data_IF_924041196854
#
_entry.id   IF_924041196854
#
_cell.length_a   1.000
_cell.length_b   1.000
_cell.length_c   1.000
_cell.angle_alpha   90.00
_cell.angle_beta   90.00
_cell.angle_gamma   90.00
#
_symmetry.space_group_name_H-M   'P 1'
#
loop_
_entity.id
_entity.type
_entity.pdbx_description
1 polymer ?
#
# COMPACT_ATOMS: atom_id res chain seq x y z
N UNK A 1 -46.34 -18.19 1.20
CA UNK A 1 -46.56 -17.02 0.03
C UNK A 1 -44.99 -16.19 0.15
N UNK A 2 -44.60 -15.74 -1.25
CA UNK A 2 -43.53 -15.11 -1.46
C UNK A 2 -43.54 -13.51 -0.78
N UNK A 3 -42.90 -13.33 0.40
CA UNK A 3 -42.68 -11.72 0.69
C UNK A 3 -41.09 -11.74 0.54
N UNK A 4 -41.22 -10.29 0.14
CA UNK A 4 -39.96 -9.83 0.16
C UNK A 4 -39.40 -9.49 1.42
N UNK A 5 -38.34 -9.62 1.44
CA UNK A 5 -36.95 -8.78 2.90
C UNK A 5 -37.21 -7.25 2.48
N UNK A 6 -37.47 -6.36 3.39
CA UNK A 6 -37.47 -4.76 2.72
C UNK A 6 -35.70 -4.30 3.14
N UNK A 7 -34.65 -5.28 3.69
CA UNK A 7 -33.25 -4.55 4.26
C UNK A 7 -32.68 -4.83 3.01
N UNK A 8 -32.94 -5.98 2.11
CA UNK A 8 -32.00 -6.51 0.96
C UNK A 8 -32.62 -6.76 0.14
N UNK A 9 -34.15 -6.80 -0.33
CA UNK A 9 -34.58 -6.61 -1.68
C UNK A 9 -34.78 -8.84 -1.90
N UNK A 10 -34.47 -8.91 -1.01
CA UNK A 10 -34.68 -10.98 -1.16
C UNK A 10 -36.03 -11.70 -1.05
N UNK A 11 -36.81 -12.04 -2.46
CA UNK A 11 -37.58 -12.68 -2.11
C UNK A 11 -37.35 -14.49 -1.74
N UNK A 12 -38.66 -14.15 -0.38
CA UNK A 12 -38.13 -15.14 0.25
C UNK A 12 -39.41 -15.98 0.67
N UNK A 13 -40.12 -17.41 0.83
CA UNK A 13 -41.66 -17.81 1.18
C UNK A 13 -41.13 -17.37 2.81
N UNK A 14 -42.76 -17.21 3.34
CA UNK A 14 -43.13 -16.81 4.38
C UNK A 14 -42.71 -18.19 5.36
N UNK A 15 -42.77 -19.16 5.06
CA UNK A 15 -42.26 -20.59 5.89
C UNK A 15 -40.87 -20.60 6.04
N UNK A 16 -40.29 -19.66 5.57
CA UNK A 16 -38.81 -20.03 4.95
C UNK A 16 -38.18 -18.79 6.10
N UNK A 17 -38.74 -18.23 6.63
CA UNK A 17 -38.26 -16.67 7.13
C UNK A 17 -37.07 -17.09 8.00
N UNK A 18 -36.09 -16.77 8.31
CA UNK A 18 -34.61 -16.73 9.29
C UNK A 18 -35.82 -15.72 10.65
N UNK A 19 -36.88 -14.81 10.60
CA UNK A 19 -37.02 -13.81 11.32
C UNK A 19 -38.34 -12.78 11.09
N UNK A 20 -39.08 -12.74 12.03
CA UNK A 20 -40.33 -11.93 11.69
C UNK A 20 -40.10 -11.01 12.24
N UNK A 21 -40.79 -9.32 12.00
CA UNK A 21 -40.87 -8.61 12.90
C UNK A 21 -42.21 -7.68 12.48
N UNK A 22 -42.68 -7.09 13.17
CA UNK A 22 -44.01 -6.55 13.47
C UNK A 22 -43.72 -4.91 13.45
N UNK A 23 -44.49 -3.99 12.36
CA UNK A 23 -44.45 -2.71 12.13
C UNK A 23 -45.99 -2.12 11.92
N UNK A 24 -46.24 -1.18 12.21
CA UNK A 24 -47.40 -0.21 12.21
C UNK A 24 -48.19 -1.37 11.53
N UNK A 25 -48.59 -2.24 12.41
CA UNK A 25 -49.52 -3.31 11.76
C UNK A 25 -49.65 -4.31 11.04
N UNK A 26 -48.74 -4.02 10.16
CA UNK A 26 -47.62 -5.02 8.97
C UNK A 26 -46.43 -6.06 9.45
N UNK A 27 -46.56 -7.73 9.36
CA UNK A 27 -45.72 -8.22 9.49
C UNK A 27 -44.34 -8.55 8.75
N UNK A 28 -43.07 -8.88 8.73
CA UNK A 28 -42.21 -8.54 7.68
C UNK A 28 -41.18 -9.35 7.85
N UNK A 29 -41.04 -10.00 7.01
CA UNK A 29 -40.33 -11.61 7.24
C UNK A 29 -39.06 -11.16 6.31
N UNK A 30 -38.02 -11.85 6.80
CA UNK A 30 -36.64 -11.72 6.87
C UNK A 30 -35.78 -12.71 6.19
N UNK A 31 -34.73 -12.59 5.78
CA UNK A 31 -34.14 -13.66 4.83
C UNK A 31 -33.26 -14.29 5.94
N UNK A 32 -32.78 -13.29 6.99
CA UNK A 32 -31.62 -13.58 7.64
C UNK A 32 -31.58 -12.92 9.27
N UNK A 33 -31.12 -13.52 10.38
CA UNK A 33 -31.61 -12.69 11.43
C UNK A 33 -30.58 -11.21 12.03
N UNK A 34 -29.51 -11.15 11.20
CA UNK A 34 -29.01 -9.80 10.69
C UNK A 34 -29.77 -8.45 10.17
N UNK A 35 -30.59 -9.11 8.72
CA UNK A 35 -31.49 -8.14 8.48
C UNK A 35 -32.90 -7.96 8.90
N UNK A 36 -33.24 -8.59 9.75
CA UNK A 36 -33.99 -8.32 11.15
C UNK A 36 -33.60 -7.43 12.23
N UNK A 37 -32.17 -7.67 12.27
CA UNK A 37 -31.63 -6.83 13.32
C UNK A 37 -31.46 -5.35 12.96
N UNK A 38 -30.71 -5.06 11.86
CA UNK A 38 -30.90 -4.40 10.79
C UNK A 38 -32.80 -3.04 10.76
N UNK A 39 -33.61 -4.03 10.55
CA UNK A 39 -35.17 -3.51 10.50
C UNK A 39 -35.11 -2.94 11.80
N UNK A 40 -35.11 -3.74 12.99
CA UNK A 40 -35.79 -3.68 14.38
C UNK A 40 -34.89 -2.37 14.75
N UNK A 41 -33.84 -1.75 14.43
CA UNK A 41 -33.39 -0.54 14.69
C UNK A 41 -33.80 0.79 14.05
N UNK A 42 -33.95 0.25 13.03
CA UNK A 42 -34.66 1.76 12.45
C UNK A 42 -35.50 1.30 10.63
N UNK A 43 -36.96 1.00 11.80
CA UNK A 43 -37.89 0.27 10.52
C UNK A 43 -38.30 1.66 9.45
N UNK A 44 -38.41 3.20 9.64
CA UNK A 44 -38.57 3.71 9.05
C UNK A 44 -37.76 4.13 8.16
N UNK A 45 -36.15 3.89 7.57
CA UNK A 45 -35.34 3.80 6.72
C UNK A 45 -35.47 2.91 5.71
N UNK A 46 -36.37 1.87 6.25
CA UNK A 46 -36.24 0.29 5.36
C UNK A 46 -38.04 0.43 4.42
N UNK A 47 -38.68 1.51 4.79
CA UNK A 47 -40.54 1.16 4.76
C UNK A 47 -40.90 2.77 4.90
N UNK A 48 -41.85 3.32 3.97
CA UNK A 48 -42.26 4.05 4.38
C UNK A 48 -41.82 5.11 2.70
N UNK A 49 -42.17 7.04 2.90
CA UNK A 49 -41.14 8.16 1.99
C UNK A 49 -40.23 7.97 2.00
N UNK A 50 -39.81 7.77 3.15
CA UNK A 50 -38.43 7.90 3.34
C UNK A 50 -37.36 6.92 2.58
N UNK A 51 -38.04 5.76 2.24
CA UNK A 51 -37.21 5.10 1.43
C UNK A 51 -37.66 5.40 -0.21
N UNK A 52 -38.50 5.91 -0.48
CA UNK A 52 -38.58 6.40 -1.81
C UNK A 52 -37.79 7.30 -2.03
N UNK A 53 -37.35 8.44 -0.72
CA UNK A 53 -36.32 9.16 -1.20
C UNK A 53 -34.85 9.06 -1.21
N UNK A 54 -34.17 8.12 -0.30
CA UNK A 54 -33.36 7.12 -0.44
C UNK A 54 -33.24 6.53 -1.89
N UNK A 55 -34.13 5.69 -2.74
CA UNK A 55 -33.56 5.70 -3.84
C UNK A 55 -34.18 6.51 -4.80
N UNK A 56 -34.64 7.53 -4.56
CA UNK A 56 -34.49 8.95 -5.52
C UNK A 56 -32.77 9.64 -5.59
N UNK A 57 -32.39 9.27 -4.41
CA UNK A 57 -30.97 10.23 -4.11
C UNK A 57 -30.06 9.37 -5.12
N UNK A 58 -29.78 8.35 -5.80
CA UNK A 58 -29.20 7.92 -6.66
C UNK A 58 -28.47 8.67 -7.88
N UNK A 59 -27.82 9.11 -7.57
CA UNK A 59 -26.86 10.34 -8.37
C UNK A 59 -27.77 9.79 -9.57
N UNK A 60 -27.87 11.16 -10.62
CA UNK A 60 -28.43 11.32 -12.14
C UNK A 60 -27.58 10.92 -13.03
N UNK A 61 -27.52 9.58 -13.76
CA UNK A 61 -26.46 9.19 -14.73
C UNK A 61 -26.69 9.88 -15.77
N UNK A 62 -25.73 10.37 -16.58
CA UNK A 62 -25.56 11.42 -17.79
C UNK A 62 -26.53 10.55 -18.47
N UNK A 63 -26.78 11.56 -19.41
CA UNK A 63 -27.86 11.47 -20.76
C UNK A 63 -27.17 10.77 -21.34
N UNK A 64 -27.23 9.71 -21.66
CA UNK A 64 -26.43 8.75 -22.84
C UNK A 64 -26.17 7.11 -22.28
N UNK A 65 -26.19 7.39 -20.80
CA UNK A 65 -26.00 5.88 -20.27
C UNK A 65 -26.60 4.81 -20.52
N UNK A 66 -25.93 3.88 -21.41
CA UNK A 66 -26.78 2.58 -21.95
C UNK A 66 -26.69 1.67 -20.46
N UNK A 67 -27.39 0.79 -20.12
CA UNK A 67 -28.04 -0.06 -18.63
C UNK A 67 -27.47 -1.44 -19.43
N UNK A 68 -27.43 -2.49 -18.99
CA UNK A 68 -26.95 -4.14 -19.18
C UNK A 68 -27.32 -4.84 -17.90
N UNK A 69 -28.01 -6.32 -18.07
CA UNK A 69 -28.53 -6.83 -17.11
C UNK A 69 -27.44 -7.94 -16.92
N UNK A 70 -26.71 -8.30 -15.53
CA UNK A 70 -25.43 -8.79 -15.11
C UNK A 70 -25.85 -10.32 -15.33
N UNK A 71 -26.92 -10.90 -16.38
CA UNK A 71 -26.76 -12.38 -16.50
C UNK A 71 -27.53 -12.34 -17.79
N UNK A 72 -27.73 -11.20 -18.33
CA UNK A 72 -28.10 -11.57 -19.99
C UNK A 72 -27.09 -9.79 -20.75
N UNK A 73 -26.03 -10.10 -20.87
CA UNK A 73 -25.13 -9.04 -21.09
C UNK A 73 -25.45 -8.61 -22.37
N UNK A 74 -26.18 -9.36 -23.04
CA UNK A 74 -26.47 -8.96 -24.45
C UNK A 74 -27.63 -7.74 -24.45
N UNK A 75 -28.24 -7.53 -23.58
CA UNK A 75 -29.55 -6.58 -23.34
C UNK A 75 -29.42 -5.71 -22.90
N UNK A 76 -28.88 -4.97 -23.57
CA UNK A 76 -28.59 -3.10 -23.83
C UNK A 76 -29.92 -2.23 -23.73
N UNK A 77 -29.89 -1.80 -22.86
CA UNK A 77 -31.28 -0.37 -23.10
C UNK A 77 -31.22 1.06 -22.63
N UNK A 78 -31.20 2.02 -22.91
CA UNK A 78 -30.97 3.23 -23.06
C UNK A 78 -31.43 4.14 -21.18
N UNK A 79 -32.35 3.29 -20.85
CA UNK A 79 -33.16 3.82 -19.71
C UNK A 79 -32.72 2.40 -18.59
N UNK A 80 -33.17 2.95 -17.12
CA UNK A 80 -33.11 2.20 -16.60
C UNK A 80 -34.52 1.31 -16.39
N UNK A 81 -34.32 -0.08 -15.82
CA UNK A 81 -36.02 -0.71 -15.84
C UNK A 81 -34.97 -2.41 -15.53
N UNK A 82 -36.83 -2.96 -15.45
CA UNK A 82 -36.08 -4.60 -15.46
C UNK A 82 -35.81 -5.20 -16.82
N UNK A 83 -34.86 -6.28 -16.60
CA UNK A 83 -34.42 -7.00 -17.93
C UNK A 83 -35.74 -7.56 -18.01
N UNK A 84 -35.51 -7.75 -19.82
CA UNK A 84 -36.93 -8.65 -20.27
C UNK A 84 -36.45 -9.75 -20.53
N UNK A 85 -35.78 -10.20 -20.56
CA UNK A 85 -35.31 -12.05 -20.42
C UNK A 85 -35.17 -12.21 -19.23
N UNK A 86 -35.07 -11.85 -18.00
CA UNK A 86 -34.81 -12.65 -16.72
C UNK A 86 -35.54 -11.54 -15.49
N UNK A 87 -36.16 -10.23 -15.60
CA UNK A 87 -36.58 -9.96 -14.69
C UNK A 87 -35.86 -8.86 -13.74
N UNK A 88 -34.32 -9.10 -13.95
CA UNK A 88 -33.42 -8.08 -12.90
C UNK A 88 -33.03 -7.31 -13.14
N UNK A 89 -33.12 -6.01 -12.78
CA UNK A 89 -32.41 -4.93 -12.39
C UNK A 89 -31.93 -4.45 -13.77
N UNK A 90 -31.44 -3.72 -14.07
CA UNK A 90 -30.42 -3.18 -15.38
C UNK A 90 -29.73 -2.36 -14.67
N UNK A 91 -28.66 -2.72 -15.09
CA UNK A 91 -27.26 -2.15 -14.08
C UNK A 91 -26.87 -0.61 -15.29
N UNK A 92 -26.02 -0.13 -14.69
CA UNK A 92 -25.18 1.32 -15.90
C UNK A 92 -24.23 0.60 -16.44
N UNK A 93 -23.78 0.11 -17.44
CA UNK A 93 -22.63 0.25 -18.11
C UNK A 93 -21.86 1.15 -17.76
N UNK A 94 -21.64 1.66 -16.57
CA UNK A 94 -20.29 2.54 -16.49
C UNK A 94 -19.05 2.00 -17.29
N UNK A 95 -18.57 2.88 -18.24
CA UNK A 95 -17.02 2.61 -18.93
C UNK A 95 -15.89 2.14 -17.73
N UNK A 96 -15.75 0.94 -18.07
CA UNK A 96 -14.69 1.01 -16.89
C UNK A 96 -13.43 1.88 -17.48
N UNK A 97 -13.11 2.61 -16.96
CA UNK A 97 -11.78 3.47 -16.57
C UNK A 97 -11.18 2.90 -15.99
N UNK A 98 -10.06 2.48 -16.78
CA UNK A 98 -8.76 1.72 -16.47
C UNK A 98 -8.49 1.90 -14.86
N UNK A 99 -8.57 1.01 -13.99
CA UNK A 99 -7.18 1.56 -12.86
C UNK A 99 -5.96 1.44 -13.07
N UNK A 100 -5.55 2.26 -13.02
CA UNK A 100 -3.94 2.68 -13.23
C UNK A 100 -3.50 1.52 -12.96
N UNK A 101 -3.03 0.41 -13.58
CA UNK A 101 -2.67 -0.74 -12.80
C UNK A 101 -1.15 -0.19 -12.26
N UNK A 102 -1.38 -0.80 -11.12
CA UNK A 102 -0.01 -0.43 -10.45
C UNK A 102 1.35 -1.43 -10.79
N UNK A 103 1.72 -0.63 -11.45
CA UNK A 103 3.56 -1.62 -12.06
C UNK A 103 4.12 -1.28 -10.48
N UNK A 104 5.26 -1.94 -10.99
CA UNK A 104 6.24 -2.35 -9.40
C UNK A 104 7.57 -2.56 -10.03
N UNK A 105 8.75 -1.83 -9.83
CA UNK A 105 9.90 -1.81 -10.51
C UNK A 105 10.83 -1.95 -9.32
N UNK A 106 11.88 -2.48 -9.50
CA UNK A 106 13.67 -2.36 -9.06
C UNK A 106 13.69 -1.34 -8.92
N UNK A 107 14.16 -1.25 -7.91
CA UNK A 107 14.96 0.25 -7.23
C UNK A 107 16.40 0.06 -7.98
N UNK A 108 16.92 -0.84 -8.03
CA UNK A 108 18.21 -1.24 -8.48
C UNK A 108 18.52 -1.10 -9.73
N UNK A 109 17.37 -1.70 -10.68
CA UNK A 109 17.14 -2.23 -11.61
C UNK A 109 15.81 -1.97 -12.74
N UNK A 110 15.77 -0.64 -12.97
CA UNK A 110 14.58 0.22 -13.76
C UNK A 110 14.00 -0.58 -15.13
N UNK A 111 14.69 -1.57 -15.66
CA UNK A 111 13.89 -2.50 -16.68
C UNK A 111 12.98 -3.60 -15.93
N UNK A 112 13.42 -4.00 -14.87
CA UNK A 112 12.00 -4.91 -13.88
C UNK A 112 10.72 -4.22 -13.90
N UNK A 113 10.06 -4.44 -14.38
CA UNK A 113 8.49 -3.85 -14.25
C UNK A 113 7.80 -5.16 -14.46
N UNK A 114 7.01 -5.54 -12.92
CA UNK A 114 5.89 -6.57 -12.89
C UNK A 114 4.61 -5.81 -12.61
N UNK A 115 3.57 -6.35 -13.00
CA UNK A 115 2.24 -6.04 -11.99
C UNK A 115 1.91 -6.33 -10.66
N UNK A 116 3.32 -7.16 -10.22
CA UNK A 116 2.32 -7.31 -8.62
C UNK A 116 3.55 -7.30 -7.87
N UNK A 117 3.36 -7.11 -6.83
CA UNK A 117 4.82 -6.77 -5.28
C UNK A 117 5.43 -8.21 -5.45
N UNK A 118 6.61 -7.95 -5.57
CA UNK A 118 7.55 -9.40 -5.94
C UNK A 118 8.76 -8.83 -5.44
N UNK A 119 10.22 -10.41 -5.86
CA UNK A 119 11.24 -9.84 -5.72
C UNK A 119 11.67 -9.63 -7.01
N UNK A 120 12.68 -9.20 -7.07
CA UNK A 120 13.45 -8.77 -8.13
C UNK A 120 13.96 -9.84 -8.51
N UNK A 121 13.72 -10.25 -10.11
CA UNK A 121 14.82 -11.53 -10.79
C UNK A 121 16.12 -11.48 -10.82
N UNK A 122 16.63 -10.20 -10.90
CA UNK A 122 18.33 -9.79 -10.94
C UNK A 122 18.86 -10.10 -9.83
N UNK A 123 18.37 -9.22 -8.94
CA UNK A 123 19.16 -8.99 -7.27
C UNK A 123 18.51 -8.94 -6.17
N UNK A 124 17.20 -9.84 -6.51
CA UNK A 124 16.27 -10.56 -5.02
C UNK A 124 15.79 -9.15 -4.22
N UNK A 125 16.08 -7.59 -4.44
CA UNK A 125 15.29 -6.89 -3.98
C UNK A 125 14.02 -7.24 -3.89
N UNK A 126 13.14 -6.38 -3.03
CA UNK A 126 11.07 -6.12 -3.55
C UNK A 126 11.24 -4.94 -4.20
N UNK A 127 10.46 -5.62 -4.71
CA UNK A 127 9.95 -4.13 -6.22
C UNK A 127 9.39 -3.21 -5.21
N UNK A 128 9.03 -2.32 -5.72
CA UNK A 128 8.49 -0.55 -5.24
C UNK A 128 7.09 -0.40 -6.43
N UNK A 129 6.12 0.09 -5.78
CA UNK A 129 5.18 0.45 -6.70
C UNK A 129 5.50 2.11 -7.17
N UNK A 130 5.32 2.02 -8.59
CA UNK A 130 6.01 2.85 -9.53
C UNK A 130 5.10 4.24 -9.36
N UNK A 131 3.44 3.55 -8.95
CA UNK A 131 2.43 4.44 -9.20
C UNK A 131 1.99 4.97 -7.75
N UNK A 132 2.40 6.36 -7.13
CA UNK A 132 2.21 7.35 -6.04
C UNK A 132 0.83 7.16 -5.47
N UNK A 133 0.14 6.28 -5.00
CA UNK A 133 -1.02 5.61 -4.62
C UNK A 133 -0.95 7.36 -3.29
N UNK A 134 -2.14 8.31 -3.26
CA UNK A 134 -1.42 8.93 -1.88
C UNK A 134 -2.14 8.81 -0.74
N UNK A 135 -1.62 7.24 -0.18
CA UNK A 135 -2.01 6.40 1.28
C UNK A 135 -0.52 6.42 1.86
N UNK A 136 0.02 7.40 2.58
CA UNK A 136 0.72 6.62 3.66
C UNK A 136 0.79 5.46 4.19
N UNK A 137 1.08 4.36 3.62
CA UNK A 137 1.57 3.40 4.13
C UNK A 137 2.70 3.05 4.46
N UNK A 138 3.24 2.72 5.89
CA UNK A 138 4.84 2.35 5.85
C UNK A 138 4.72 1.06 5.26
N UNK A 139 6.02 1.25 4.77
CA UNK A 139 6.49 0.32 3.77
C UNK A 139 6.58 -0.74 4.40
N UNK A 140 5.55 -2.03 3.95
CA UNK A 140 5.93 -3.41 4.75
C UNK A 140 7.15 -3.89 5.32
N UNK A 141 8.07 -3.89 4.05
CA UNK A 141 9.24 -4.18 4.27
C UNK A 141 10.09 -4.01 5.49
N UNK A 142 9.87 -2.42 5.43
CA UNK A 142 10.83 -1.81 6.78
C UNK A 142 10.29 -2.31 7.95
N UNK A 143 8.79 -2.51 8.12
CA UNK A 143 8.03 -3.04 9.32
C UNK A 143 8.66 -4.55 9.89
N UNK A 144 8.80 -5.33 8.45
CA UNK A 144 9.42 -6.76 8.97
C UNK A 144 10.49 -6.65 9.02
N UNK A 145 11.35 -5.77 8.72
CA UNK A 145 13.65 -5.83 8.92
C UNK A 145 13.63 -5.31 10.13
N UNK A 146 12.64 -4.38 10.60
CA UNK A 146 12.53 -3.43 12.05
C UNK A 146 12.25 -4.36 13.07
N UNK A 147 11.32 -5.54 12.40
CA UNK A 147 10.74 -6.32 13.42
C UNK A 147 11.77 -7.47 13.79
N UNK A 148 12.14 -8.05 12.36
CA UNK A 148 13.71 -8.92 12.63
C UNK A 148 14.27 -8.63 13.71
N UNK A 149 14.79 -7.01 13.29
CA UNK A 149 16.31 -6.51 13.68
C UNK A 149 15.84 -6.52 15.11
N UNK A 150 15.19 -5.85 15.79
CA UNK A 150 14.47 -5.72 17.15
C UNK A 150 14.43 -7.35 17.95
N UNK A 151 13.92 -8.31 17.36
CA UNK A 151 13.87 -9.55 18.13
C UNK A 151 14.84 -10.56 17.68
N UNK A 152 15.91 -10.09 16.87
CA UNK A 152 17.24 -10.79 16.43
C UNK A 152 17.98 -9.98 17.45
N UNK A 153 18.04 -8.80 18.23
CA UNK A 153 19.09 -8.15 18.82
C UNK A 153 18.68 -8.49 19.88
N UNK A 154 17.56 -8.95 20.62
CA UNK A 154 17.39 -9.16 21.83
C UNK A 154 18.15 -10.64 22.69
N UNK A 155 17.93 -11.65 21.24
CA UNK A 155 18.10 -12.95 21.64
C UNK A 155 19.90 -12.95 20.99
N UNK A 156 20.56 -12.06 20.08
CA UNK A 156 22.15 -11.71 20.27
C UNK A 156 22.88 -11.11 21.24
N UNK A 157 22.44 -10.65 22.21
CA UNK A 157 22.72 -9.55 23.22
C UNK A 157 23.54 -10.74 24.13
N UNK A 158 22.45 -11.81 24.74
CA UNK A 158 22.95 -12.76 25.96
C UNK A 158 23.43 -13.67 24.92
N UNK A 159 23.56 -13.79 23.64
CA UNK A 159 24.65 -14.52 22.92
C UNK A 159 26.02 -14.22 22.93
N UNK A 160 26.24 -13.05 22.49
CA UNK A 160 27.55 -12.64 22.73
C UNK A 160 28.14 -12.61 24.32
N UNK A 161 27.31 -12.25 25.11
CA UNK A 161 27.65 -12.12 26.36
C UNK A 161 28.15 -13.81 26.56
N UNK A 162 27.75 -14.99 26.44
CA UNK A 162 28.12 -16.24 26.68
C UNK A 162 28.82 -16.50 25.65
N UNK A 163 29.19 -16.46 24.27
CA UNK A 163 30.27 -16.55 23.71
C UNK A 163 31.52 -16.11 24.44
N UNK A 164 32.03 -14.51 25.05
CA UNK A 164 32.61 -13.72 25.45
C UNK A 164 32.69 -14.35 26.64
N UNK A 165 32.29 -15.03 27.57
CA UNK A 165 32.58 -15.22 28.68
C UNK A 165 33.91 -15.45 29.25
N UNK A 166 34.97 -16.23 28.25
CA UNK A 166 36.16 -16.46 29.11
C UNK A 166 37.30 -15.51 28.66
N UNK A 167 36.92 -13.99 28.10
CA UNK A 167 37.46 -12.92 27.89
C UNK A 167 37.29 -11.78 29.15
N UNK A 168 35.75 -11.94 29.82
CA UNK A 168 35.26 -10.85 30.88
C UNK A 168 35.53 -11.21 31.83
N UNK A 169 36.70 -10.60 32.86
CA UNK A 169 37.18 -11.12 34.02
C UNK A 169 35.68 -11.46 35.11
N UNK A 170 35.13 -10.41 34.88
CA UNK A 170 33.46 -9.97 36.18
C UNK A 170 32.68 -11.07 35.74
N UNK A 171 32.68 -12.22 34.84
CA UNK A 171 31.59 -12.83 34.34
C UNK A 171 31.92 -14.35 34.89
N UNK A 172 33.01 -14.59 35.91
CA UNK A 172 33.41 -16.15 36.09
C UNK A 172 32.11 -17.54 35.96
N UNK A 173 31.38 -17.79 34.85
CA UNK A 173 30.47 -18.43 34.99
C UNK A 173 31.08 -19.88 34.62
N UNK A 174 32.99 -20.02 34.72
CA UNK A 174 33.68 -20.91 34.12
C UNK A 174 33.41 -22.30 35.23
N UNK A 175 32.48 -22.16 36.22
CA UNK A 175 32.21 -23.47 37.50
C UNK A 175 31.00 -23.79 37.66
N UNK A 176 30.13 -22.77 37.14
CA UNK A 176 28.49 -23.15 37.49
C UNK A 176 27.96 -24.06 35.69
N UNK A 177 28.41 -23.75 35.21
CA UNK A 177 27.53 -24.59 33.92
C UNK A 177 28.51 -25.55 32.88
N UNK A 178 28.14 -26.67 32.62
CA UNK A 178 29.34 -27.43 31.72
C UNK A 178 29.15 -26.66 30.37
N UNK A 179 30.68 -26.60 29.93
CA UNK A 179 30.65 -26.24 28.36
C UNK A 179 29.80 -26.20 27.13
N UNK A 180 29.58 -28.08 27.31
CA UNK A 180 28.42 -28.73 26.63
C UNK A 180 26.88 -27.88 26.79
N UNK A 181 26.59 -27.49 27.78
CA UNK A 181 24.98 -26.94 28.26
C UNK A 181 25.28 -25.47 27.26
N UNK A 182 26.49 -24.49 27.69
CA UNK A 182 26.55 -23.54 27.20
C UNK A 182 26.41 -23.06 25.53
N UNK A 183 27.15 -23.95 25.09
CA UNK A 183 26.95 -24.05 23.36
C UNK A 183 25.74 -24.56 22.99
N UNK A 184 24.36 -25.89 24.03
CA UNK A 184 23.36 -26.01 23.59
C UNK A 184 22.90 -24.72 23.67
N UNK A 185 22.95 -23.34 24.45
CA UNK A 185 22.25 -22.39 24.87
C UNK A 185 22.60 -21.25 23.77
N UNK A 186 24.08 -21.13 23.13
CA UNK A 186 24.31 -20.69 21.62
C UNK A 186 23.50 -21.33 20.82
N UNK A 187 23.80 -22.04 20.57
CA UNK A 187 22.35 -22.74 19.72
C UNK A 187 21.44 -22.32 19.86
N UNK A 188 20.56 -22.80 20.60
CA UNK A 188 18.79 -22.41 21.19
C UNK A 188 18.82 -20.90 20.57
N UNK A 189 19.40 -19.55 21.24
CA UNK A 189 19.93 -18.48 20.90
C UNK A 189 19.87 -18.20 19.32
N UNK A 190 20.96 -18.89 18.61
CA UNK A 190 21.43 -18.73 17.36
C UNK A 190 20.52 -18.67 16.35
N UNK A 191 20.02 -20.19 16.52
CA UNK A 191 19.26 -20.58 15.66
C UNK A 191 17.60 -19.71 15.11
N UNK A 192 17.02 -19.01 16.20
CA UNK A 192 15.82 -18.07 15.64
C UNK A 192 16.79 -16.78 15.08
N UNK A 193 18.05 -16.58 15.26
CA UNK A 193 18.35 -15.54 14.54
C UNK A 193 18.85 -15.73 13.40
N UNK A 194 19.40 -16.85 13.15
CA UNK A 194 20.01 -17.03 12.02
C UNK A 194 18.65 -17.78 10.88
N UNK A 195 17.90 -18.38 11.11
CA UNK A 195 17.09 -19.42 10.48
C UNK A 195 15.89 -18.18 9.88
N UNK A 196 15.51 -17.48 11.27
CA UNK A 196 14.14 -16.47 11.41
C UNK A 196 14.29 -15.46 10.60
N UNK A 197 15.33 -14.65 11.40
CA UNK A 197 15.94 -12.99 11.23
C UNK A 197 16.59 -13.68 9.48
N UNK A 198 16.97 -14.01 9.38
CA UNK A 198 18.55 -14.44 8.42
C UNK A 198 17.40 -14.81 7.07
N UNK A 199 16.46 -15.77 7.04
CA UNK A 199 15.90 -16.13 5.77
C UNK A 199 15.90 -15.40 4.97
N UNK A 200 15.72 -13.96 4.96
CA UNK A 200 15.32 -13.19 3.53
C UNK A 200 16.69 -13.36 2.89
N UNK A 201 17.87 -13.21 3.72
CA UNK A 201 19.44 -13.29 3.28
C UNK A 201 19.64 -14.73 2.04
N UNK A 202 19.42 -15.72 2.82
CA UNK A 202 19.23 -16.89 2.23
C UNK A 202 18.63 -17.30 1.22
N UNK A 203 17.53 -16.79 0.93
CA UNK A 203 16.21 -16.41 -0.02
C UNK A 203 17.07 -15.94 -1.36
N UNK A 204 17.39 -14.39 -1.28
CA UNK A 204 18.31 -13.55 -1.77
C UNK A 204 19.33 -14.15 -2.28
N UNK A 205 20.38 -14.90 -0.99
CA UNK A 205 21.48 -15.41 -1.81
C UNK A 205 21.44 -16.81 -2.70
N UNK A 206 20.32 -17.82 -2.64
CA UNK A 206 19.81 -18.88 -3.63
C UNK A 206 19.62 -18.09 -4.78
N UNK A 207 18.64 -17.41 -4.85
CA UNK A 207 18.55 -16.51 -6.14
C UNK A 207 19.56 -15.92 -7.30
N UNK A 208 20.34 -15.37 -6.03
CA UNK A 208 21.70 -15.00 -6.83
C UNK A 208 22.43 -16.13 -7.38
N UNK A 209 22.36 -17.35 -6.59
CA UNK A 209 23.18 -18.40 -7.39
C UNK A 209 22.84 -18.76 -8.37
N UNK A 210 21.25 -18.88 -8.81
CA UNK A 210 19.84 -19.66 -9.69
C UNK A 210 20.29 -18.34 -10.83
N UNK A 211 20.43 -16.68 -10.49
CA UNK A 211 20.45 -16.28 -11.64
C UNK A 211 22.20 -15.90 -12.30
N UNK A 212 23.13 -16.76 -11.59
CA UNK A 212 24.26 -16.72 -11.84
C UNK A 212 24.65 -15.36 -11.70
N UNK A 213 24.22 -14.20 -11.09
CA UNK A 213 24.36 -12.97 -10.86
C UNK A 213 25.12 -12.55 -9.35
N UNK A 214 26.18 -13.31 -8.67
CA UNK A 214 26.23 -13.52 -7.64
C UNK A 214 26.60 -11.62 -6.96
N UNK A 215 26.25 -11.42 -5.82
CA UNK A 215 25.85 -10.03 -5.14
C UNK A 215 26.70 -10.43 -3.34
N UNK A 216 26.60 -9.78 -2.61
CA UNK A 216 26.52 -9.42 -1.37
C UNK A 216 25.62 -10.56 -0.55
N UNK A 217 24.52 -11.04 -0.75
CA UNK A 217 24.02 -11.87 0.12
C UNK A 217 24.15 -13.09 -0.65
N UNK A 218 25.18 -13.21 -1.54
CA UNK A 218 25.71 -14.37 -1.82
C UNK A 218 26.67 -15.15 -0.56
N UNK A 219 27.70 -13.93 -0.61
CA UNK A 219 28.39 -14.04 0.64
C UNK A 219 27.99 -13.94 1.66
N UNK A 220 26.88 -13.33 2.06
CA UNK A 220 26.14 -13.52 3.58
C UNK A 220 25.90 -14.86 3.59
N UNK A 221 24.94 -15.01 2.75
CA UNK A 221 24.34 -16.60 2.87
C UNK A 221 24.92 -17.70 2.54
N UNK A 222 26.17 -17.52 2.41
CA UNK A 222 27.33 -18.34 2.62
C UNK A 222 28.02 -18.77 3.99
N UNK A 223 28.57 -17.42 4.29
CA UNK A 223 29.39 -17.31 5.54
C UNK A 223 28.61 -17.57 6.57
N UNK A 224 27.63 -17.31 6.94
CA UNK A 224 26.49 -17.50 7.66
C UNK A 224 26.06 -18.74 7.54
N UNK A 225 25.39 -19.18 6.92
CA UNK A 225 25.53 -20.49 6.63
C UNK A 225 26.77 -21.32 6.85
N UNK A 226 27.39 -21.86 6.57
CA UNK A 226 28.67 -22.39 6.72
C UNK A 226 28.92 -22.31 8.51
N UNK A 227 29.28 -20.88 9.04
CA UNK A 227 29.53 -20.82 10.05
C UNK A 227 28.31 -21.60 11.07
N UNK A 228 27.12 -21.83 11.02
CA UNK A 228 26.17 -21.96 11.27
C UNK A 228 26.10 -23.65 11.42
N UNK A 229 26.12 -24.21 10.21
CA UNK A 229 26.49 -25.61 10.22
C UNK A 229 27.38 -26.24 10.60
N UNK A 230 28.83 -25.93 10.49
CA UNK A 230 29.83 -26.01 11.48
C UNK A 230 29.65 -26.11 13.02
N UNK A 231 29.01 -25.07 13.32
CA UNK A 231 28.74 -25.16 14.70
C UNK A 231 27.53 -26.10 15.13
N UNK A 232 26.88 -26.40 14.02
CA UNK A 232 25.31 -27.07 14.65
C UNK A 232 26.00 -28.30 15.08
N UNK A 233 27.15 -28.97 13.98
CA UNK A 233 27.79 -30.27 14.17
C UNK A 233 28.58 -30.52 14.66
N UNK A 234 30.06 -29.29 15.20
CA UNK A 234 30.06 -28.61 16.77
C UNK A 234 29.91 -29.40 17.50
N UNK A 235 28.32 -29.22 17.75
CA UNK A 235 27.48 -29.22 19.18
C UNK A 235 26.97 -30.59 18.98
N UNK A 236 26.24 -30.95 17.69
CA UNK A 236 25.34 -32.36 18.17
C UNK A 236 26.51 -33.78 17.63
N UNK A 237 27.43 -33.40 17.38
CA UNK A 237 28.41 -34.03 16.59
C UNK A 237 29.76 -34.22 17.15
N UNK A 238 30.72 -33.66 18.40
CA UNK A 238 31.66 -33.44 18.54
C UNK A 238 32.86 -34.56 17.78
N UNK A 239 32.33 -36.24 18.30
CA UNK A 239 33.10 -37.50 17.72
C UNK A 239 33.45 -37.39 16.34
N UNK A 240 33.07 -36.42 15.33
CA UNK A 240 33.61 -36.69 13.92
C UNK A 240 35.12 -35.37 14.16
N UNK A 241 34.74 -34.15 15.11
CA UNK A 241 36.03 -33.84 14.88
C UNK A 241 37.49 -34.47 15.22
N UNK A 242 39.08 -34.13 14.79
CA UNK A 242 40.26 -34.48 15.11
C UNK A 242 40.21 -34.19 16.89
N UNK A 243 41.11 -35.14 17.16
CA UNK A 243 41.29 -34.73 18.59
C UNK A 243 42.37 -33.39 19.27
N UNK A 244 43.08 -33.14 17.72
CA UNK A 244 43.23 -31.32 17.68
C UNK A 244 42.23 -30.50 17.83
N UNK A 245 41.37 -30.64 17.42
CA UNK A 245 40.17 -29.74 17.30
C UNK A 245 39.38 -29.60 18.52
N UNK A 246 39.37 -30.48 20.13
CA UNK A 246 38.10 -30.76 21.01
C UNK A 246 39.33 -30.30 22.05
N UNK A 247 38.41 -29.38 22.80
CA UNK A 247 39.45 -29.05 24.10
C UNK A 247 39.23 -30.07 25.17
N UNK A 248 39.61 -29.73 26.61
CA UNK A 248 39.93 -30.82 27.23
C UNK A 248 38.67 -31.59 27.85
N UNK A 249 37.22 -30.81 28.08
CA UNK A 249 36.19 -31.58 28.23
C UNK A 249 35.43 -32.19 26.97
N UNK A 250 36.12 -32.49 25.68
CA UNK A 250 35.80 -32.93 24.68
C UNK A 250 34.83 -31.83 23.45
N UNK A 251 34.37 -30.74 24.29
CA UNK A 251 34.22 -30.07 23.31
C UNK A 251 35.03 -29.58 21.85
N UNK A 252 34.07 -28.84 20.64
CA UNK A 252 34.78 -28.13 20.02
C UNK A 252 34.34 -26.88 19.75
N UNK A 253 34.98 -25.89 19.47
CA UNK A 253 35.01 -24.46 19.13
C UNK A 253 33.67 -23.81 18.59
N UNK A 254 32.88 -23.58 18.69
CA UNK A 254 31.86 -22.97 17.79
C UNK A 254 31.41 -21.33 17.74
N UNK A 255 30.82 -20.75 15.90
CA UNK A 255 31.02 -19.84 15.93
C UNK A 255 29.00 -19.18 15.49
N UNK A 256 28.77 -19.76 16.38
CA UNK A 256 27.19 -19.01 16.50
C UNK A 256 27.24 -17.47 16.80
N UNK A 257 28.06 -17.09 17.65
CA UNK A 257 28.11 -15.54 17.37
C UNK A 257 28.20 -14.95 16.53
N UNK A 258 29.30 -15.36 15.64
CA UNK A 258 30.02 -14.70 14.61
C UNK A 258 28.60 -14.76 13.39
N UNK A 259 27.95 -16.19 13.51
CA UNK A 259 26.66 -15.97 12.39
C UNK A 259 25.41 -14.99 12.78
N UNK A 260 25.42 -15.30 14.08
CA UNK A 260 23.93 -14.41 14.69
C UNK A 260 24.23 -12.74 14.57
N UNK A 261 25.53 -12.43 14.81
CA UNK A 261 26.10 -10.99 15.10
C UNK A 261 26.22 -10.57 13.26
N UNK A 262 26.51 -11.32 12.19
CA UNK A 262 26.33 -10.97 10.77
C UNK A 262 25.28 -10.47 10.46
N UNK A 263 24.21 -11.99 10.58
CA UNK A 263 22.89 -11.56 10.56
C UNK A 263 22.23 -10.15 11.19
N UNK A 264 22.31 -10.15 12.31
CA UNK A 264 21.92 -8.69 12.98
C UNK A 264 22.38 -7.20 12.75
N UNK A 265 24.03 -6.94 11.54
CA UNK A 265 24.63 -6.29 11.26
C UNK A 265 23.55 -5.75 9.96
N UNK A 266 23.78 -6.89 9.04
CA UNK A 266 23.07 -6.74 8.09
C UNK A 266 21.53 -6.05 7.85
N UNK A 267 20.48 -6.67 8.88
CA UNK A 267 19.23 -6.17 9.02
C UNK A 267 19.05 -4.86 9.58
N UNK A 268 20.07 -4.35 10.37
CA UNK A 268 20.81 -3.12 10.73
C UNK A 268 20.64 -2.21 9.46
N UNK A 269 21.50 -3.01 8.66
CA UNK A 269 22.20 -2.33 7.73
C UNK A 269 20.57 -2.07 6.47
N UNK A 270 19.77 -3.30 6.06
CA UNK A 270 18.94 -3.07 5.62
C UNK A 270 17.53 -2.24 6.07
N UNK A 271 17.43 -1.81 7.40
CA UNK A 271 16.71 -1.16 8.16
C UNK A 271 17.08 0.80 7.84
N UNK A 272 18.58 1.03 8.00
CA UNK A 272 19.02 2.51 7.52
C UNK A 272 18.63 2.53 5.97
N UNK A 273 19.05 2.00 5.12
CA UNK A 273 18.76 1.60 3.54
C UNK A 273 17.46 2.40 3.42
N UNK A 274 16.29 1.20 3.91
CA UNK A 274 14.66 1.34 3.77
C UNK A 274 14.17 2.46 4.48
N UNK A 275 14.86 3.06 5.39
CA UNK A 275 14.29 4.27 6.14
C UNK A 275 15.06 5.30 5.44
N UNK A 276 16.07 5.37 4.99
CA UNK A 276 16.54 6.39 4.20
C UNK A 276 16.14 7.13 2.61
N UNK A 277 15.66 5.51 1.86
CA UNK A 277 14.95 5.75 0.68
C UNK A 277 13.42 6.24 1.00
N UNK A 278 12.85 5.74 2.11
CA UNK A 278 11.36 6.09 2.68
C UNK A 278 10.80 7.63 2.67
N UNK A 279 12.24 8.08 3.62
CA UNK A 279 12.07 9.73 3.48
C UNK A 279 12.43 10.68 2.21
N UNK A 280 13.04 10.16 1.45
CA UNK A 280 13.50 10.40 -0.06
C UNK A 280 12.09 10.71 -1.09
N UNK A 281 11.39 9.49 -0.69
CA UNK A 281 9.95 9.73 -1.48
C UNK A 281 9.13 10.10 -0.99
N UNK A 282 9.10 10.51 0.61
CA UNK A 282 8.30 11.44 0.97
C UNK A 282 8.22 13.15 0.63
N UNK A 283 9.14 12.92 0.30
CA UNK A 283 9.14 14.67 0.03
C UNK A 283 9.13 14.73 -1.53
N UNK A 284 9.24 14.11 -2.25
CA UNK A 284 8.53 14.11 -3.68
C UNK A 284 6.69 13.92 -3.98
N UNK A 285 6.56 12.79 -2.67
CA UNK A 285 5.08 12.71 -2.75
C UNK A 285 4.47 13.84 -2.24
N UNK A 286 4.76 14.72 -1.29
CA UNK A 286 4.53 15.92 -1.16
C UNK A 286 4.67 17.01 -1.68
N UNK A 287 5.21 17.11 -3.02
CA UNK A 287 5.58 17.92 -4.01
C UNK A 287 4.37 17.88 -5.18
N UNK A 288 4.11 16.24 -5.53
CA UNK A 288 2.92 16.11 -5.92
C UNK A 288 1.79 15.86 -5.85
N UNK A 289 1.44 15.51 -4.21
CA UNK A 289 0.36 15.75 -3.33
C UNK A 289 -0.44 17.20 -3.64
N UNK A 290 0.62 18.49 -4.41
CA UNK A 290 0.10 19.77 -4.48
C UNK A 290 -0.65 19.72 -5.40
N UNK A 291 -0.89 19.05 -6.59
CA UNK A 291 -2.07 19.17 -7.51
C UNK A 291 -3.16 19.36 -6.99
N UNK A 292 -3.72 20.36 -7.23
CA UNK A 292 -5.51 20.38 -6.88
C UNK A 292 -6.19 19.04 -7.30
N UNK A 293 -7.32 18.57 -6.33
CA UNK A 293 -8.22 17.35 -6.56
C UNK A 293 -9.63 17.96 -7.60
N UNK A 294 -9.54 19.21 -7.45
CA UNK A 294 -10.94 19.44 -8.52
C UNK A 294 -10.86 21.22 -8.99
N UNK A 295 -11.11 21.05 -10.09
CA UNK A 295 -11.28 22.66 -10.86
C UNK A 295 -12.90 23.21 -10.86
N UNK A 296 -13.09 24.63 -10.58
CA UNK A 296 -14.08 25.03 -10.86
C UNK A 296 -14.82 25.36 -12.65
N UNK A 297 -15.23 24.24 -13.56
CA UNK A 297 -15.83 24.80 -14.64
C UNK A 297 -16.87 25.64 -14.84
N UNK A 298 -16.82 26.67 -15.56
CA UNK A 298 -18.32 27.46 -16.01
C UNK A 298 -18.74 26.92 -17.22
N UNK A 299 -19.74 26.16 -16.90
CA UNK A 299 -20.48 26.25 -18.28
C UNK A 299 -21.70 26.67 -18.13
N UNK A 300 -22.70 27.59 -19.13
CA UNK A 300 -23.46 28.37 -19.93
C UNK A 300 -23.87 29.29 -18.22
N UNK A 301 -23.11 29.83 -17.78
CA UNK A 301 -22.93 30.81 -16.51
C UNK A 301 -23.55 30.27 -15.25
N UNK A 302 -22.96 28.61 -15.28
CA UNK A 302 -23.44 28.05 -13.84
C UNK A 302 -21.99 27.55 -13.48
N UNK A 303 -21.61 27.72 -12.48
CA UNK A 303 -20.29 27.04 -11.77
C UNK A 303 -20.43 26.01 -11.29
N UNK A 304 -19.69 24.40 -11.73
CA UNK A 304 -19.78 23.44 -11.13
C UNK A 304 -18.52 23.26 -11.13
N UNK A 305 -18.00 22.41 -9.86
CA UNK A 305 -16.79 21.71 -9.24
C UNK A 305 -17.03 20.01 -9.80
N UNK A 306 -15.94 19.99 -10.67
CA UNK A 306 -15.63 18.66 -11.44
C UNK A 306 -14.09 17.96 -10.84
N UNK A 307 -14.16 16.86 -11.08
CA UNK A 307 -12.51 16.70 -11.20
C UNK A 307 -11.38 16.82 -12.19
N UNK A 308 -10.54 17.16 -11.88
CA UNK A 308 -9.21 17.68 -12.80
C UNK A 308 -9.57 16.29 -13.91
N UNK A 309 -9.36 15.36 -13.56
CA UNK A 309 -9.47 14.16 -14.26
C UNK A 309 -10.63 14.26 -16.40
N UNK A 310 -11.68 15.16 -15.56
CA UNK A 310 -13.19 15.66 -16.43
C UNK A 310 -13.29 17.12 -16.98
N UNK A 311 -11.76 17.87 -17.05
CA UNK A 311 -11.40 18.77 -17.13
C UNK A 311 -10.91 18.95 -18.84
N UNK A 312 -11.48 19.43 -19.43
CA UNK A 312 -11.09 19.18 -20.89
C UNK A 312 -10.69 20.69 -21.25
N UNK A 313 -9.64 20.47 -23.05
CA UNK A 313 -8.88 21.58 -23.07
C UNK A 313 -10.21 22.63 -23.85
N UNK A 314 -10.07 23.64 -23.70
CA UNK A 314 -11.44 25.17 -23.97
C UNK A 314 -11.82 25.25 -22.47
N UNK A 315 -12.43 24.08 -21.88
CA UNK A 315 -12.75 24.58 -20.87
C UNK A 315 -12.35 25.85 -20.02
N UNK A 316 -13.72 26.52 -19.23
CA UNK A 316 -13.09 27.77 -19.13
C UNK A 316 -13.69 27.57 -17.58
N UNK A 317 -12.28 27.68 -16.81
CA UNK A 317 -12.50 27.28 -15.31
C UNK A 317 -12.14 28.97 -14.85
N UNK A 318 -12.70 29.07 -13.27
CA UNK A 318 -12.93 29.85 -12.42
C UNK A 318 -11.52 29.77 -11.01
N UNK A 319 -10.34 30.61 -11.25
CA UNK A 319 -9.56 30.61 -9.61
C UNK A 319 -9.78 31.51 -9.32
N UNK A 320 -10.43 30.99 -7.79
CA UNK A 320 -10.29 32.00 -6.20
C UNK A 320 -8.98 32.98 -5.90
N UNK A 321 -9.33 34.19 -5.31
CA UNK A 321 -7.74 34.39 -4.45
C UNK A 321 -7.55 33.30 -3.65
N UNK A 322 -6.26 32.81 -3.35
CA UNK A 322 -5.47 31.68 -2.64
C UNK A 322 -5.74 30.17 -3.36
N UNK A 323 -6.78 29.99 -4.43
CA UNK A 323 -6.87 28.48 -5.26
C UNK A 323 -5.78 28.58 -5.56
N UNK A 324 -4.90 27.22 -5.87
CA UNK A 324 -4.53 26.57 -6.88
C UNK A 324 -4.79 26.98 -8.28
N UNK A 325 -3.86 26.83 -9.04
CA UNK A 325 -4.32 26.69 -11.05
C UNK A 325 -4.21 25.47 -11.26
N UNK A 326 -5.75 25.10 -11.74
CA UNK A 326 -5.99 23.60 -11.84
C UNK A 326 -5.24 23.04 -12.89
N UNK A 327 -4.84 24.00 -14.15
CA UNK A 327 -4.64 22.98 -15.18
C UNK A 327 -3.47 24.20 -15.86
N UNK A 328 -3.21 24.28 -17.09
CA UNK A 328 -2.11 25.06 -18.14
C UNK A 328 -3.14 25.84 -18.70
N UNK A 329 -2.86 26.65 -19.14
CA UNK A 329 -3.86 27.63 -19.74
C UNK A 329 -3.47 28.74 -19.81
N UNK A 330 -4.87 29.86 -20.33
CA UNK A 330 -4.26 31.34 -20.61
C UNK A 330 -5.95 32.01 -19.92
N UNK A 331 -5.37 33.52 -19.50
CA UNK A 331 -6.15 34.49 -18.90
C UNK A 331 -7.19 34.94 -19.67
N UNK A 332 -8.59 34.70 -19.65
CA UNK A 332 -9.50 35.05 -20.60
C UNK A 332 -10.09 36.22 -19.55
N UNK A 333 -9.73 36.19 -18.39
CA UNK A 333 -10.46 37.56 -17.42
C UNK A 333 -10.06 37.74 -16.44
N UNK A 334 -10.31 39.37 -15.71
CA UNK A 334 -9.21 39.24 -14.64
C UNK A 334 -7.98 39.49 -14.73
N UNK A 335 -7.38 39.84 -12.86
CA UNK A 335 -6.13 40.07 -13.05
C UNK A 335 -5.95 40.04 -11.86
N UNK A 336 -4.35 39.07 -11.80
CA UNK A 336 -4.29 38.69 -10.41
C UNK A 336 -2.56 38.53 -10.28
N UNK A 337 -2.16 38.46 -9.02
CA UNK A 337 -0.62 38.23 -8.94
C UNK A 337 -0.43 36.41 -8.96
N UNK A 338 0.05 35.82 -9.35
CA UNK A 338 0.59 34.76 -9.29
C UNK A 338 2.00 33.89 -8.96
N UNK A 339 1.82 32.94 -7.79
CA UNK A 339 3.06 32.39 -7.33
C UNK A 339 3.41 31.51 -7.52
N UNK A 340 4.33 31.47 -8.55
CA UNK A 340 4.90 30.18 -9.55
C UNK A 340 6.30 29.59 -8.47
N UNK A 341 6.69 30.15 -7.97
CA UNK A 341 7.51 29.90 -7.19
C UNK A 341 8.11 28.46 -6.92
N UNK A 342 6.76 27.80 -6.46
CA UNK A 342 7.35 25.95 -6.69
C UNK A 342 7.46 25.41 -7.87
N UNK A 343 7.28 26.13 -8.99
CA UNK A 343 7.86 25.48 -10.42
C UNK A 343 8.86 26.68 -11.02
N UNK A 344 8.77 28.01 -10.72
CA UNK A 344 10.27 28.52 -11.58
C UNK A 344 11.25 29.07 -10.43
N UNK A 345 10.96 28.49 -9.04
CA UNK A 345 11.63 29.14 -8.04
C UNK A 345 11.94 30.36 -7.89
N UNK A 346 11.43 31.45 -8.63
CA UNK A 346 11.12 32.86 -8.55
C UNK A 346 10.32 33.40 -7.13
N UNK A 347 10.79 34.07 -5.93
CA UNK A 347 9.88 34.13 -4.69
C UNK A 347 9.10 35.04 -4.93
N UNK A 348 8.97 36.28 -5.94
CA UNK A 348 8.07 37.20 -6.30
C UNK A 348 6.91 36.51 -7.17
N UNK A 349 5.74 36.94 -7.04
CA UNK A 349 4.71 36.60 -7.48
C UNK A 349 4.31 37.44 -9.01
N UNK A 350 3.92 36.60 -10.21
CA UNK A 350 4.04 37.77 -11.23
C UNK A 350 2.49 37.84 -11.06
N UNK A 351 2.71 39.29 -11.97
CA UNK A 351 1.44 39.68 -12.60
C UNK A 351 1.00 39.40 -13.41
N UNK A 352 -0.42 38.75 -13.74
CA UNK A 352 -1.05 38.21 -14.91
C UNK A 352 -2.52 38.61 -14.89
N UNK A 353 -2.70 39.28 -16.38
CA UNK A 353 -3.67 39.91 -17.00
C UNK A 353 -3.82 39.04 -18.17
N UNK A 354 -5.43 39.43 -18.80
CA UNK A 354 -5.76 39.03 -19.75
C UNK A 354 -4.93 38.43 -21.41
N UNK A 355 -4.89 37.15 -22.09
CA UNK A 355 -4.10 36.94 -22.43
C UNK A 355 -2.99 36.67 -22.26
N UNK A 356 -2.06 36.25 -21.03
CA UNK A 356 -1.14 36.01 -20.24
C UNK A 356 -1.28 34.28 -19.89
N UNK A 357 -0.33 33.58 -19.91
CA UNK A 357 0.02 31.86 -19.78
C UNK A 357 -0.16 31.72 -17.91
N UNK A 358 -0.77 30.74 -17.89
CA UNK A 358 -0.68 30.46 -16.50
C UNK A 358 -0.18 28.78 -16.32
N UNK A 359 0.71 28.36 -14.73
CA UNK A 359 1.05 27.30 -15.17
C UNK A 359 0.68 26.57 -13.73
N UNK A 360 -0.09 25.53 -13.84
CA UNK A 360 -0.46 24.20 -13.18
C UNK A 360 -0.25 24.17 -12.20
N UNK A 361 -0.93 24.11 -10.98
CA UNK A 361 -0.34 23.84 -9.48
C UNK A 361 0.29 24.83 -8.98
N UNK A 362 0.45 25.66 -9.19
CA UNK A 362 0.65 27.62 -9.13
C UNK A 362 -0.47 27.95 -8.01
N UNK A 363 0.43 28.97 -7.31
CA UNK A 363 -1.00 29.94 -6.32
C UNK A 363 -1.72 30.98 -7.05
N UNK A 364 -2.73 31.24 -7.35
CA UNK A 364 -3.37 32.54 -7.51
C UNK A 364 -3.67 33.23 -6.37
N UNK A 365 -2.91 34.30 -6.13
CA UNK A 365 -3.05 35.34 -5.39
C UNK A 365 -4.11 35.98 -4.68
N UNK A 366 -4.08 37.29 -4.79
CA UNK A 366 -5.32 38.16 -4.67
C UNK A 366 -6.39 38.43 -5.57
N UNK A 367 -6.47 38.44 -6.66
CA UNK A 367 -7.37 38.73 -7.39
C UNK A 367 -8.06 37.30 -8.10
N UNK A 368 -9.67 37.71 -8.18
CA UNK A 368 -10.39 36.43 -9.28
C UNK A 368 -9.84 36.41 -10.88
N UNK A 369 -9.24 35.23 -11.34
CA UNK A 369 -9.09 34.54 -12.60
C UNK A 369 -10.06 34.09 -13.26
N UNK A 370 -10.45 34.15 -14.54
CA UNK A 370 -11.00 33.40 -15.28
C UNK A 370 -10.17 32.87 -16.30
N UNK A 371 -9.87 31.71 -16.31
CA UNK A 371 -8.78 30.86 -17.66
C UNK A 371 -9.73 29.98 -18.11
N UNK A 372 -8.85 30.01 -19.89
CA UNK A 372 -9.15 28.68 -20.18
C UNK A 372 -7.85 27.48 -20.58
N UNK A 373 -8.50 26.67 -20.26
CA UNK A 373 -7.18 25.17 -20.08
C UNK A 373 -6.50 25.09 -21.64
N UNK A 374 -5.27 25.21 -21.53
CA UNK A 374 -4.82 24.94 -22.87
C UNK A 374 -4.41 23.01 -23.05
N UNK A 375 -4.02 23.06 -21.70
CA UNK A 375 -3.74 21.74 -21.62
C UNK A 375 -3.84 20.73 -20.61
N UNK A 376 -4.17 19.76 -20.59
CA UNK A 376 -4.80 19.07 -19.17
C UNK A 376 -4.24 17.77 -19.31
N UNK A 377 -3.74 16.87 -18.02
CA UNK A 377 -3.78 15.46 -17.89
C UNK A 377 -2.37 15.54 -18.04
N UNK A 378 -1.83 14.63 -19.26
CA UNK A 378 -0.05 13.79 -18.77
C UNK A 378 -0.24 15.44 -19.56
N UNK A 379 -0.29 16.10 -20.82
CA UNK A 379 0.02 17.10 -20.97
C UNK A 379 0.49 18.55 -20.58
N UNK A 380 0.44 18.64 -19.01
CA UNK A 380 0.21 19.88 -18.36
C UNK A 380 1.95 19.53 -18.18
N UNK A 381 2.50 20.58 -17.72
CA UNK A 381 3.70 21.20 -17.28
C UNK A 381 4.00 20.13 -16.18
N UNK A 382 3.84 19.74 -15.18
CA UNK A 382 3.20 18.44 -14.15
C UNK A 382 2.92 17.53 -14.32
#
# INVERSE_FOLDING_TARGET
MEVIDPVCNMTIEDVNAAGVSEYKGKKYYFCSTHCKGKFDKDPEAYVGERAKEAVQASIPSPKGTKYTCPMDPEVVQDKPGACPKCGMALEPLVPTIAIARTEWTCPMHPEVVSDAAGSCPICGMALEPRTVLPVEEENPELVDMRRRFKAGLILTIPLIIIAMRGMIPMINIEGILPPTFLNLVELLLATPVVLWGGWPFFVRGWQSVISRNLNMFTLIALGVGVAYIYSVVAVLLPGIFPVSFRKEGGEVGVYFEAAAVIVILVLLGQVLELKARSKTGAAIKALLGLAPKTARRIKNGTEEDVSLEHVKIDDILRVRPGEKIPVDGMVIEGTSSVDESMVTGEPIPVQKQKGDRVIGATVNGTGMVIMKAEKVGADTLL
#
